data_IF_252784226450
#
_entry.id   IF_252784226450
#
_cell.length_a   1.000
_cell.length_b   1.000
_cell.length_c   1.000
_cell.angle_alpha   90.00
_cell.angle_beta   90.00
_cell.angle_gamma   90.00
#
_symmetry.space_group_name_H-M   'P 1'
#
loop_
_entity.id
_entity.type
_entity.pdbx_description
1 polymer ?
#
# COMPACT_ATOMS: atom_id res chain seq x y z
N UNK A 1 28.33 28.76 -17.29
CA UNK A 1 27.15 28.50 -17.68
C UNK A 1 26.62 27.42 -16.72
N UNK A 2 26.62 27.08 -15.06
CA UNK A 2 26.38 26.54 -14.05
C UNK A 2 26.48 26.95 -13.10
N UNK A 3 24.90 28.01 -13.04
CA UNK A 3 24.62 28.88 -11.83
C UNK A 3 23.57 28.41 -11.74
N UNK A 4 22.56 28.72 -12.91
CA UNK A 4 20.99 28.69 -12.73
C UNK A 4 20.79 27.31 -12.20
N UNK A 5 21.49 25.57 -12.70
CA UNK A 5 20.84 24.66 -12.20
C UNK A 5 20.75 24.91 -10.51
N UNK A 6 21.90 25.30 -9.98
CA UNK A 6 21.81 24.95 -8.78
C UNK A 6 20.55 25.88 -7.55
N UNK A 7 20.19 27.25 -8.14
CA UNK A 7 19.30 27.97 -7.53
C UNK A 7 17.79 27.39 -7.87
N UNK A 8 17.78 26.43 -9.10
CA UNK A 8 16.38 25.79 -9.15
C UNK A 8 15.85 24.73 -7.98
N UNK A 9 17.19 24.49 -7.62
CA UNK A 9 17.45 22.88 -7.11
C UNK A 9 16.98 23.52 -5.42
N UNK A 10 18.27 24.57 -5.01
CA UNK A 10 17.90 24.87 -3.93
C UNK A 10 16.57 25.72 -3.57
N UNK A 11 15.65 26.09 -4.43
CA UNK A 11 14.15 26.58 -3.79
C UNK A 11 13.56 25.54 -3.93
N UNK A 12 13.65 24.32 -4.82
CA UNK A 12 12.90 23.31 -4.45
C UNK A 12 12.96 22.46 -3.49
N UNK A 13 14.25 22.14 -2.92
CA UNK A 13 14.47 21.64 -1.61
C UNK A 13 13.91 22.81 -0.25
N UNK A 14 13.82 24.17 -0.52
CA UNK A 14 13.47 24.92 0.81
C UNK A 14 11.83 24.57 0.77
N UNK A 15 11.13 24.41 -0.17
CA UNK A 15 9.51 24.64 -0.11
C UNK A 15 9.04 22.89 0.30
N UNK A 16 10.23 21.81 -0.35
CA UNK A 16 10.02 20.57 0.63
C UNK A 16 10.23 20.59 1.69
N UNK A 17 11.20 21.40 2.29
CA UNK A 17 11.47 21.68 3.63
C UNK A 17 10.76 22.07 4.69
N UNK A 18 9.53 22.82 4.32
CA UNK A 18 8.76 23.62 4.76
C UNK A 18 7.45 22.60 4.70
N UNK A 19 7.21 22.06 3.82
CA UNK A 19 6.24 20.97 4.04
C UNK A 19 6.81 19.30 4.94
N UNK A 20 7.37 18.86 4.71
CA UNK A 20 7.74 18.12 5.79
C UNK A 20 7.67 18.67 7.06
N UNK A 21 8.33 19.89 7.87
CA UNK A 21 7.98 20.55 8.94
C UNK A 21 6.67 20.34 9.18
N UNK A 22 5.72 20.68 8.74
CA UNK A 22 4.30 20.64 8.99
C UNK A 22 4.11 19.05 9.25
N UNK A 23 4.41 17.98 8.54
CA UNK A 23 3.66 16.63 8.60
C UNK A 23 4.63 16.57 10.28
N UNK A 24 5.76 17.51 10.67
CA UNK A 24 6.63 16.58 11.82
C UNK A 24 5.92 17.52 13.01
N UNK A 25 5.30 18.26 13.18
CA UNK A 25 4.88 19.10 14.17
C UNK A 25 2.97 18.51 14.31
N UNK A 26 2.32 17.74 13.34
CA UNK A 26 0.95 17.32 13.53
C UNK A 26 0.30 18.45 13.62
N UNK A 27 0.55 20.00 13.48
CA UNK A 27 -0.18 21.21 12.39
C UNK A 27 -1.17 20.54 11.49
N UNK A 28 -2.56 20.19 12.05
CA UNK A 28 -3.70 19.95 10.81
C UNK A 28 -2.73 19.57 9.69
N UNK A 29 -1.93 18.55 9.26
CA UNK A 29 -1.60 18.31 7.88
C UNK A 29 -2.80 17.41 7.08
N UNK A 30 -3.49 18.38 6.96
CA UNK A 30 -4.25 17.97 5.45
C UNK A 30 -3.50 17.95 4.29
N UNK A 31 -2.86 16.60 4.26
CA UNK A 31 -2.98 16.34 2.49
C UNK A 31 -3.41 16.57 1.81
N UNK A 32 -3.05 17.46 0.70
CA UNK A 32 -3.77 17.61 -0.39
C UNK A 32 -5.38 16.42 -0.66
N UNK A 33 -6.40 17.28 -0.97
CA UNK A 33 -7.54 16.62 -1.42
C UNK A 33 -7.24 15.22 -2.47
N UNK A 34 -6.24 15.60 -3.17
CA UNK A 34 -6.30 14.56 -4.29
C UNK A 34 -4.61 13.27 -3.77
N UNK A 35 -4.72 13.39 -2.28
CA UNK A 35 -3.26 12.79 -2.02
C UNK A 35 -4.39 11.13 -1.60
N UNK A 36 -3.64 10.17 -1.68
CA UNK A 36 -3.52 8.45 -1.33
C UNK A 36 -3.71 8.69 0.19
N UNK A 37 -3.46 9.37 1.15
CA UNK A 37 -4.11 9.51 2.12
C UNK A 37 -4.98 9.79 2.76
N UNK A 38 -5.56 11.35 2.03
CA UNK A 38 -6.79 11.35 1.95
C UNK A 38 -7.69 10.23 1.42
N UNK A 39 -7.38 9.72 0.54
CA UNK A 39 -8.40 8.91 -0.30
C UNK A 39 -8.50 7.03 0.78
N UNK A 40 -7.62 7.31 1.31
CA UNK A 40 -7.89 6.18 1.81
C UNK A 40 -8.31 6.08 3.49
N UNK A 41 -7.74 7.70 4.29
CA UNK A 41 -8.68 8.21 5.03
C UNK A 41 -10.54 7.74 4.71
N UNK A 42 -10.85 8.38 3.38
CA UNK A 42 -12.60 8.41 2.95
C UNK A 42 -12.77 6.42 3.24
N UNK A 43 -11.73 5.79 2.39
CA UNK A 43 -12.48 4.71 2.44
C UNK A 43 -12.78 4.27 3.32
N UNK A 44 -11.79 4.60 4.51
CA UNK A 44 -12.08 3.77 6.28
C UNK A 44 -13.05 4.14 6.70
N UNK A 45 -13.36 5.46 6.29
CA UNK A 45 -14.83 5.86 7.15
C UNK A 45 -16.04 5.46 6.58
N UNK A 46 -16.01 4.97 5.04
CA UNK A 46 -16.96 4.69 4.39
C UNK A 46 -17.43 3.36 5.01
N UNK A 47 -16.29 2.70 5.07
CA UNK A 47 -16.32 1.15 5.19
C UNK A 47 -16.49 1.05 6.90
N UNK A 48 -16.52 1.81 7.79
CA UNK A 48 -16.71 1.86 9.10
C UNK A 48 -18.28 2.22 9.17
N UNK A 49 -18.84 3.42 8.93
CA UNK A 49 -19.83 3.71 8.66
C UNK A 49 -21.20 2.25 7.81
N UNK A 50 -20.38 1.43 6.44
CA UNK A 50 -20.84 0.06 6.68
C UNK A 50 -21.14 -0.50 7.86
N UNK A 51 -20.15 -1.10 8.08
CA UNK A 51 -19.84 -2.22 9.72
C UNK A 51 -21.14 -1.17 10.47
N UNK A 52 -20.69 0.20 11.08
CA UNK A 52 -22.22 0.47 12.02
C UNK A 52 -23.57 0.26 11.39
N UNK A 53 -23.82 0.12 9.92
CA UNK A 53 -25.17 0.24 9.56
C UNK A 53 -25.47 -1.39 9.15
N UNK A 54 -24.50 -2.51 9.07
CA UNK A 54 -24.64 -3.64 8.73
C UNK A 54 -24.53 -4.60 10.12
N UNK A 55 -25.23 -4.24 11.18
CA UNK A 55 -25.25 -5.17 12.15
C UNK A 55 -25.40 -6.72 11.98
N UNK A 56 -25.84 -7.54 10.88
CA UNK A 56 -26.24 -8.48 10.93
C UNK A 56 -25.60 -9.10 9.48
N UNK A 57 -23.70 -9.12 9.53
CA UNK A 57 -23.11 -9.36 7.94
C UNK A 57 -23.77 -10.63 6.70
N UNK A 58 -24.48 -11.28 7.92
CA UNK A 58 -24.85 -13.10 7.45
C UNK A 58 -26.59 -12.95 6.60
N UNK A 59 -27.06 -11.52 6.61
CA UNK A 59 -29.03 -10.96 6.24
C UNK A 59 -28.19 -10.83 4.74
N UNK A 60 -26.90 -10.43 4.48
CA UNK A 60 -26.31 -10.22 3.15
C UNK A 60 -26.40 -11.20 1.71
N UNK A 61 -26.25 -12.44 3.06
CA UNK A 61 -26.14 -13.58 1.46
C UNK A 61 -27.35 -13.85 1.62
N UNK A 62 -28.64 -13.12 1.96
CA UNK A 62 -30.24 -13.51 1.41
C UNK A 62 -30.65 -11.96 0.26
N UNK A 63 -29.48 -11.70 -0.19
CA UNK A 63 -29.61 -10.10 -0.85
C UNK A 63 -29.67 -10.78 -2.15
N UNK A 64 -30.17 -10.49 -3.29
CA UNK A 64 -29.72 -10.89 -4.84
C UNK A 64 -29.10 -10.16 -5.30
N UNK A 65 -27.89 -10.21 -5.93
CA UNK A 65 -26.79 -9.69 -6.07
C UNK A 65 -27.50 -8.97 -7.07
N UNK A 66 -27.24 -7.59 -6.96
CA UNK A 66 -27.29 -6.32 -8.00
C UNK A 66 -26.47 -6.31 -9.24
N UNK A 67 -25.52 -7.32 -9.19
CA UNK A 67 -24.48 -7.24 -10.12
C UNK A 67 -23.70 -8.61 -10.41
N UNK A 68 -22.05 -8.35 -10.57
CA UNK A 68 -21.37 -9.21 -10.63
C UNK A 68 -20.93 -9.89 -8.74
N UNK A 69 -20.81 -8.96 -8.29
CA UNK A 69 -19.99 -8.97 -6.85
C UNK A 69 -21.16 -9.28 -6.03
N UNK A 70 -20.97 -10.62 -5.12
CA UNK A 70 -22.01 -11.39 -4.66
C UNK A 70 -21.53 -10.09 -2.52
N UNK A 71 -22.77 -9.24 -2.63
CA UNK A 71 -22.90 -8.42 -1.22
C UNK A 71 -22.32 -9.19 0.11
N UNK A 72 -22.62 -10.19 0.53
CA UNK A 72 -21.42 -10.94 1.25
C UNK A 72 -20.11 -10.79 0.98
N UNK A 73 -19.51 -11.10 0.25
CA UNK A 73 -17.80 -11.62 -0.35
C UNK A 73 -17.45 -10.05 0.16
N UNK A 74 -17.95 -9.18 -1.20
CA UNK A 74 -18.11 -7.85 -1.25
C UNK A 74 -17.53 -7.12 0.61
N UNK A 75 -18.74 -7.03 1.28
CA UNK A 75 -18.62 -6.66 2.69
C UNK A 75 -17.22 -7.41 3.43
N UNK A 76 -16.97 -8.41 3.15
CA UNK A 76 -15.60 -9.59 3.50
C UNK A 76 -14.48 -8.62 3.18
N UNK A 77 -14.70 -8.56 2.05
CA UNK A 77 -13.32 -7.95 1.07
C UNK A 77 -12.90 -6.83 1.54
N UNK A 78 -14.08 -5.72 1.70
CA UNK A 78 -13.88 -4.33 2.00
C UNK A 78 -13.19 -4.37 3.76
N UNK A 79 -13.79 -5.16 4.60
CA UNK A 79 -13.42 -5.16 5.51
C UNK A 79 -11.81 -5.80 5.94
N UNK A 80 -11.87 -6.37 5.23
CA UNK A 80 -10.09 -7.24 5.07
C UNK A 80 -9.16 -5.90 4.40
N UNK A 81 -9.64 -5.60 3.50
CA UNK A 81 -8.38 -4.41 2.73
C UNK A 81 -8.63 -3.46 3.86
N UNK A 82 -9.42 -2.94 4.40
CA UNK A 82 -9.51 -1.55 5.65
C UNK A 82 -8.37 -2.37 7.08
N UNK A 83 -8.44 -3.32 7.28
CA UNK A 83 -7.86 -3.95 8.29
C UNK A 83 -6.19 -4.08 8.09
N UNK A 84 -5.85 -4.78 6.88
CA UNK A 84 -4.81 -4.81 5.28
C UNK A 84 -3.92 -2.82 5.36
N UNK A 85 -5.00 -2.42 5.52
CA UNK A 85 -4.74 -0.98 5.43
C UNK A 85 -4.41 -0.37 7.08
N UNK A 86 -5.05 -0.44 7.78
CA UNK A 86 -4.68 0.22 8.66
C UNK A 86 -3.36 -0.59 9.71
N UNK A 87 -3.78 -1.67 9.87
CA UNK A 87 -2.61 -2.55 10.40
C UNK A 87 -1.78 -3.10 9.81
N UNK A 88 -1.49 -2.65 8.78
CA UNK A 88 -0.34 -2.72 7.70
C UNK A 88 0.55 -3.89 7.84
N UNK A 89 -0.02 -5.51 7.77
CA UNK A 89 0.67 -6.30 7.67
C UNK A 89 1.70 -6.80 8.94
N UNK A 90 1.42 -6.87 10.11
CA UNK A 90 1.06 -7.00 11.40
C UNK A 90 0.98 -8.91 12.01
N UNK A 91 0.53 -9.39 11.11
CA UNK A 91 0.57 -11.14 10.58
C UNK A 91 1.72 -11.68 10.23
N UNK A 92 2.70 -10.63 9.69
CA UNK A 92 3.97 -11.63 9.30
C UNK A 92 4.91 -11.69 10.33
N UNK A 93 4.75 -11.09 11.87
CA UNK A 93 5.75 -11.22 13.34
C UNK A 93 5.09 -12.23 13.73
N UNK A 94 4.13 -12.82 13.70
CA UNK A 94 3.41 -13.75 14.13
C UNK A 94 3.44 -15.43 13.57
N UNK A 95 3.90 -15.92 12.38
CA UNK A 95 4.42 -16.60 11.81
C UNK A 95 5.82 -17.29 12.04
N UNK A 96 6.29 -16.43 12.49
CA UNK A 96 8.34 -16.67 12.59
C UNK A 96 8.83 -17.24 13.60
N UNK A 97 7.99 -17.90 14.47
CA UNK A 97 8.31 -18.49 15.69
C UNK A 97 7.66 -19.73 15.74
N UNK A 98 7.21 -20.66 14.91
CA UNK A 98 6.51 -21.91 14.70
C UNK A 98 6.99 -22.50 13.80
N UNK A 99 8.19 -22.33 12.95
CA UNK A 99 8.58 -23.43 11.83
C UNK A 99 9.90 -23.23 11.32
N UNK A 100 11.20 -23.43 12.75
CA UNK A 100 12.08 -23.61 12.70
C UNK A 100 11.85 -25.18 13.00
N UNK A 101 11.70 -26.06 12.09
CA UNK A 101 12.00 -27.44 11.67
C UNK A 101 11.68 -27.92 10.27
N UNK A 102 12.71 -28.29 9.42
CA UNK A 102 12.09 -29.00 8.51
C UNK A 102 11.80 -28.10 7.17
N UNK A 103 13.01 -27.78 5.42
CA UNK A 103 14.13 -28.96 5.47
C UNK A 103 14.45 -28.20 4.36
N UNK A 104 15.81 -28.12 4.33
CA UNK A 104 16.77 -27.72 2.92
C UNK A 104 16.28 -29.03 1.85
N UNK A 105 15.33 -28.03 0.99
CA UNK A 105 15.73 -28.84 -0.45
C UNK A 105 15.69 -27.91 -1.68
N UNK A 106 17.02 -28.04 -2.51
CA UNK A 106 16.79 -27.43 -3.92
C UNK A 106 16.33 -28.24 -4.85
N UNK A 107 15.17 -28.00 -5.42
CA UNK A 107 15.00 -28.80 -6.94
C UNK A 107 14.47 -27.40 -7.74
N UNK A 108 15.18 -27.30 -8.29
CA UNK A 108 15.14 -26.47 -9.91
C UNK A 108 14.34 -27.36 -11.11
N UNK A 109 13.26 -27.07 -11.59
CA UNK A 109 12.29 -28.47 -12.03
C UNK A 109 11.60 -26.71 -13.44
N UNK A 110 12.34 -26.88 -14.30
CA UNK A 110 11.86 -26.41 -15.64
C UNK A 110 10.32 -27.25 -16.24
N UNK A 111 9.95 -26.11 -15.97
CA UNK A 111 8.17 -26.61 -16.44
C UNK A 111 7.78 -26.09 -17.83
N UNK A 112 8.47 -26.54 -18.89
CA UNK A 112 8.03 -25.95 -20.65
C UNK A 112 6.43 -26.89 -19.89
N UNK A 113 5.54 -26.00 -19.97
CA UNK A 113 4.17 -26.79 -20.58
C UNK A 113 3.73 -25.74 -21.85
N UNK A 114 3.17 -25.98 -22.77
CA UNK A 114 2.98 -25.61 -23.80
C UNK A 114 1.41 -25.39 -23.93
N UNK A 115 0.78 -24.09 -25.13
CA UNK A 115 -0.47 -24.05 -25.33
C UNK A 115 -1.51 -24.76 -24.62
N UNK A 116 -2.51 -23.19 -23.82
CA UNK A 116 -3.46 -23.53 -23.39
C UNK A 116 -4.56 -22.36 -23.31
N UNK A 117 -5.02 -22.29 -24.80
CA UNK A 117 -6.29 -21.85 -25.04
C UNK A 117 -6.82 -21.06 -24.23
N UNK A 118 -6.63 -19.65 -24.73
CA UNK A 118 -7.32 -18.22 -23.43
C UNK A 118 -8.28 -17.54 -24.91
N UNK A 119 -9.31 -18.78 -24.59
CA UNK A 119 -10.68 -17.94 -25.19
C UNK A 119 -11.18 -16.60 -24.84
N UNK A 120 -10.94 -15.98 -25.75
CA UNK A 120 -10.95 -14.58 -25.30
C UNK A 120 -12.33 -14.23 -25.47
N UNK A 121 -12.95 -14.45 -24.30
CA UNK A 121 -14.49 -13.89 -23.94
C UNK A 121 -14.18 -12.48 -23.20
N UNK A 122 -14.38 -11.27 -24.36
CA UNK A 122 -14.24 -10.41 -24.10
C UNK A 122 -15.93 -10.31 -24.27
N UNK A 123 -15.91 -9.39 -22.51
CA UNK A 123 -17.04 -9.11 -22.13
C UNK A 123 -16.65 -8.93 -20.26
N UNK A 124 -15.89 -8.14 -19.92
CA UNK A 124 -15.81 -7.09 -19.05
C UNK A 124 -15.18 -6.30 -18.96
N UNK A 125 -15.67 -5.05 -19.60
CA UNK A 125 -14.88 -3.91 -18.83
C UNK A 125 -14.63 -3.40 -17.78
N UNK A 126 -16.07 -3.75 -17.00
CA UNK A 126 -15.83 -3.64 -15.14
C UNK A 126 -15.05 -4.17 -14.35
N UNK A 127 -13.95 -3.56 -13.92
CA UNK A 127 -13.27 -3.49 -13.42
C UNK A 127 -13.59 -4.29 -11.67
N UNK A 128 -14.00 -5.91 -11.51
CA UNK A 128 -14.64 -6.51 -10.16
C UNK A 128 -14.03 -5.72 -8.96
N UNK A 129 -14.51 -5.29 -8.41
CA UNK A 129 -14.19 -4.93 -7.10
C UNK A 129 -12.54 -5.84 -6.29
N UNK A 130 -13.60 -6.44 -6.41
CA UNK A 130 -12.27 -7.88 -6.08
C UNK A 130 -10.66 -7.83 -6.68
N UNK A 131 -11.11 -7.98 -8.28
CA UNK A 131 -9.83 -6.91 -9.09
C UNK A 131 -8.96 -5.91 -8.34
N UNK A 132 -9.78 -5.04 -7.95
CA UNK A 132 -9.51 -3.62 -7.86
C UNK A 132 -8.75 -3.92 -6.53
N UNK A 133 -9.19 -4.49 -5.60
CA UNK A 133 -8.63 -4.77 -4.02
C UNK A 133 -7.33 -5.90 -3.89
N UNK A 134 -7.40 -6.30 -5.04
CA UNK A 134 -6.20 -7.11 -5.21
C UNK A 134 -4.89 -6.35 -5.75
N UNK A 135 -5.18 -5.35 -6.42
CA UNK A 135 -4.48 -4.26 -7.24
C UNK A 135 -3.80 -3.45 -5.79
N UNK A 136 -4.82 -2.89 -5.61
CA UNK A 136 -4.36 -1.84 -3.97
C UNK A 136 -3.65 -3.04 -3.08
N UNK A 137 -4.30 -4.02 -2.71
CA UNK A 137 -3.08 -4.84 -2.01
C UNK A 137 -1.44 -4.66 -2.38
N UNK A 138 -1.74 -4.91 -3.69
CA UNK A 138 0.22 -5.18 -4.68
C UNK A 138 0.94 -3.93 -4.29
N UNK A 139 0.12 -2.85 -4.80
CA UNK A 139 0.43 -1.04 -4.76
C UNK A 139 1.29 -1.06 -3.37
N UNK A 140 -0.12 -1.04 -2.50
CA UNK A 140 0.79 -0.55 -1.26
C UNK A 140 1.73 -1.31 -0.87
N UNK A 141 1.82 -2.65 -0.80
CA UNK A 141 2.93 -3.25 -0.33
C UNK A 141 4.22 -2.90 -1.22
N UNK A 142 4.08 -2.98 -2.62
CA UNK A 142 5.58 -1.93 -3.27
C UNK A 142 5.51 -0.67 -2.75
N UNK A 143 4.77 0.08 -2.63
CA UNK A 143 5.02 1.46 -2.45
C UNK A 143 5.62 1.56 -0.71
N UNK A 144 5.08 0.95 0.39
CA UNK A 144 5.84 0.62 1.64
C UNK A 144 7.50 0.29 1.65
N UNK A 145 7.72 -0.49 0.42
CA UNK A 145 8.45 -1.29 0.42
C UNK A 145 9.69 -0.54 -0.35
N UNK A 146 9.28 0.62 -1.33
CA UNK A 146 9.95 1.50 -1.71
C UNK A 146 10.12 2.78 -1.18
N UNK A 147 9.51 2.89 -0.21
CA UNK A 147 9.14 4.40 0.47
C UNK A 147 10.49 3.87 1.99
N UNK A 148 10.81 2.61 2.22
CA UNK A 148 11.59 1.77 3.37
C UNK A 148 12.70 1.99 2.85
N UNK A 149 12.78 1.44 1.31
CA UNK A 149 14.59 1.31 1.10
C UNK A 149 15.03 2.93 0.44
N UNK A 150 14.50 3.43 0.29
CA UNK A 150 14.16 5.09 0.19
C UNK A 150 14.58 5.60 1.11
N UNK A 151 13.88 5.46 2.50
CA UNK A 151 14.35 6.27 3.86
C UNK A 151 15.68 5.80 4.07
N UNK A 152 16.18 4.17 4.04
CA UNK A 152 17.33 3.97 4.58
C UNK A 152 18.45 4.60 3.71
N UNK A 153 18.37 4.50 2.15
CA UNK A 153 18.98 5.28 1.38
C UNK A 153 19.65 6.85 1.56
N UNK A 154 18.30 7.31 2.26
CA UNK A 154 18.32 8.94 3.00
C UNK A 154 19.24 8.78 3.86
N UNK A 155 18.79 7.99 4.66
CA UNK A 155 19.75 7.86 5.95
C UNK A 155 21.00 7.37 5.43
N UNK A 156 21.68 6.94 5.16
CA UNK A 156 23.26 6.07 4.61
C UNK A 156 23.47 7.56 4.06
N UNK A 157 23.06 8.47 3.25
CA UNK A 157 23.71 9.58 2.42
C UNK A 157 23.65 10.39 3.65
N UNK A 158 23.01 10.83 4.63
CA UNK A 158 23.07 11.60 5.42
C UNK A 158 24.30 11.63 6.51
N UNK A 159 24.25 10.21 6.72
CA UNK A 159 25.90 9.90 7.70
C UNK A 159 26.78 9.89 7.29
N UNK A 160 26.72 9.43 5.62
CA UNK A 160 28.08 9.37 4.75
C UNK A 160 28.57 11.11 4.97
N UNK A 161 27.84 12.14 4.46
CA UNK A 161 28.05 13.19 4.19
C UNK A 161 28.16 14.19 6.07
N UNK A 162 28.01 13.44 7.15
CA UNK A 162 28.62 13.61 8.44
C UNK A 162 30.02 13.65 9.03
N UNK A 163 30.27 12.21 8.38
CA UNK A 163 31.26 11.65 8.45
C UNK A 163 32.35 12.38 7.70
N UNK A 164 32.21 12.46 6.08
CA UNK A 164 32.54 13.37 5.38
C UNK A 164 33.42 14.86 5.55
N UNK A 165 32.69 15.30 6.30
CA UNK A 165 32.15 16.87 7.22
C UNK A 165 32.88 16.95 8.45
N UNK A 166 33.37 15.70 8.73
CA UNK A 166 33.55 15.68 10.19
C UNK A 166 32.77 16.40 11.42
N UNK A 167 31.50 16.36 11.63
CA UNK A 167 31.03 16.83 12.68
C UNK A 167 31.60 16.44 13.83
N UNK A 168 32.04 16.57 15.12
CA UNK A 168 31.86 16.05 16.35
C UNK A 168 31.00 15.78 17.22
N UNK A 169 30.20 14.29 17.29
CA UNK A 169 29.13 14.53 17.78
C UNK A 169 29.08 15.32 19.27
#
# INVERSE_FOLDING_TARGET
MKMSFNTDISTKLENSRNSLKKIARNDNTEFSKQSVMNDMEKFVKTVNTMEETVLVPCRLMNLSPEGDDDPFSLFAMLNDLKTELLWAGDAEEQIERGRRISDISDTESDASSAAGDSGIDGEDERESAARAAAACRRHLRGLRHCLRNLTAAAAHLTRSYQEEVGAPV
#
